data_IF_301833474042
#
_entry.id   IF_301833474042
#
_cell.length_a   1.000
_cell.length_b   1.000
_cell.length_c   1.000
_cell.angle_alpha   90.00
_cell.angle_beta   90.00
_cell.angle_gamma   90.00
#
_symmetry.space_group_name_H-M   'P 1'
#
loop_
_entity.id
_entity.type
_entity.pdbx_description
1 polymer ?
#
# COMPACT_ATOMS: atom_id res chain seq x y z
N UNK A 1 -20.98 10.86 -9.14
CA UNK A 1 -19.57 10.27 -8.88
C UNK A 1 -18.57 10.77 -10.27
N UNK A 2 -18.82 10.16 -11.17
CA UNK A 2 -17.33 10.54 -12.58
C UNK A 2 -17.90 12.13 -13.02
N UNK A 3 -19.59 11.85 -12.95
CA UNK A 3 -20.07 13.52 -13.64
C UNK A 3 -20.14 14.71 -12.46
N UNK A 4 -19.77 14.51 -11.49
CA UNK A 4 -19.95 15.37 -10.69
C UNK A 4 -18.84 15.70 -10.14
N UNK A 5 -17.77 14.76 -10.88
CA UNK A 5 -15.98 15.27 -10.93
C UNK A 5 -15.83 16.25 -12.21
N UNK A 6 -16.73 15.60 -13.12
CA UNK A 6 -15.85 16.66 -14.32
C UNK A 6 -17.34 18.10 -14.24
N UNK A 7 -17.81 17.98 -13.54
CA UNK A 7 -19.02 19.14 -13.29
C UNK A 7 -18.17 20.24 -12.27
N UNK A 8 -17.51 19.60 -10.95
CA UNK A 8 -16.71 20.06 -10.45
C UNK A 8 -15.71 21.28 -10.74
N UNK A 9 -14.85 19.87 -11.61
CA UNK A 9 -14.19 20.54 -12.62
C UNK A 9 -14.08 21.92 -13.51
N UNK A 10 -15.08 21.67 -14.22
CA UNK A 10 -15.15 22.33 -14.83
C UNK A 10 -15.55 23.99 -14.16
N UNK A 11 -16.15 24.22 -13.16
CA UNK A 11 -16.51 24.83 -12.29
C UNK A 11 -14.76 25.55 -11.76
N UNK A 12 -14.01 24.75 -11.52
CA UNK A 12 -12.62 25.40 -11.21
C UNK A 12 -11.81 25.58 -11.79
N UNK A 13 -12.45 25.67 -13.42
CA UNK A 13 -11.21 26.03 -14.05
C UNK A 13 -11.19 27.64 -14.27
N UNK A 14 -10.30 28.80 -13.97
CA UNK A 14 -10.19 29.72 -13.84
C UNK A 14 -10.50 30.63 -12.13
N UNK A 15 -10.67 28.98 -11.33
CA UNK A 15 -10.64 29.96 -10.31
C UNK A 15 -8.77 29.52 -9.58
N UNK A 16 -8.45 31.31 -9.25
CA UNK A 16 -6.82 30.73 -8.44
C UNK A 16 -6.90 30.21 -7.45
N UNK A 17 -8.17 29.80 -6.69
CA UNK A 17 -7.70 28.78 -5.47
C UNK A 17 -8.05 27.13 -5.90
N UNK A 18 -8.42 26.97 -7.13
CA UNK A 18 -8.10 25.57 -8.23
C UNK A 18 -6.59 25.39 -7.66
N UNK A 19 -5.85 25.94 -7.80
CA UNK A 19 -3.83 25.87 -8.28
C UNK A 19 -2.92 25.77 -6.63
N UNK A 20 -3.96 26.51 -5.76
CA UNK A 20 -2.87 26.61 -4.47
C UNK A 20 -2.16 25.63 -4.33
N UNK A 21 -2.38 24.05 -4.53
CA UNK A 21 -2.39 23.06 -4.15
C UNK A 21 -1.31 22.67 -4.95
N UNK A 22 -0.87 22.91 -6.24
CA UNK A 22 -0.26 21.98 -7.35
C UNK A 22 0.68 21.99 -7.41
N UNK A 23 1.80 22.65 -6.22
CA UNK A 23 2.75 22.15 -6.08
C UNK A 23 3.18 20.99 -5.08
N UNK A 24 2.08 21.45 -3.94
CA UNK A 24 2.15 20.49 -2.95
C UNK A 24 1.60 18.83 -3.38
N UNK A 25 0.86 18.81 -4.39
CA UNK A 25 0.38 17.83 -4.74
C UNK A 25 1.30 16.84 -5.36
N UNK A 26 2.09 18.03 -6.31
CA UNK A 26 3.09 17.51 -7.60
C UNK A 26 4.61 16.40 -6.60
N UNK A 27 4.36 17.66 -5.74
CA UNK A 27 5.68 17.10 -4.98
C UNK A 27 5.52 15.78 -3.82
N UNK A 28 4.26 15.48 -3.41
CA UNK A 28 3.74 14.61 -2.97
C UNK A 28 3.71 13.14 -3.44
N UNK A 29 2.85 13.11 -4.88
CA UNK A 29 2.73 12.62 -5.70
C UNK A 29 4.11 12.18 -6.90
N UNK A 30 4.85 12.62 -6.72
CA UNK A 30 6.12 12.49 -7.15
C UNK A 30 7.34 11.58 -5.87
N UNK A 31 7.31 12.06 -4.93
CA UNK A 31 7.59 11.27 -3.82
C UNK A 31 7.35 9.83 -3.66
N UNK A 32 5.68 9.81 -3.76
CA UNK A 32 5.34 8.11 -3.32
C UNK A 32 5.39 7.42 -5.03
N UNK A 33 5.30 8.18 -5.70
CA UNK A 33 5.83 7.43 -7.25
C UNK A 33 7.13 7.27 -7.39
N UNK A 34 8.16 7.95 -6.88
CA UNK A 34 9.59 7.22 -6.94
C UNK A 34 9.68 6.02 -6.01
N UNK A 35 9.07 6.06 -4.90
CA UNK A 35 8.96 5.32 -3.55
C UNK A 35 8.41 4.41 -4.28
N UNK A 36 7.51 3.96 -4.79
CA UNK A 36 7.00 2.31 -5.49
C UNK A 36 7.70 2.01 -6.68
N UNK A 37 7.52 3.00 -7.93
CA UNK A 37 9.10 2.52 -9.02
C UNK A 37 9.78 1.78 -8.86
N UNK A 38 10.58 2.00 -7.61
CA UNK A 38 11.47 1.71 -6.70
C UNK A 38 11.65 0.58 -6.05
N UNK A 39 10.82 0.17 -5.49
CA UNK A 39 10.42 -1.46 -4.25
C UNK A 39 10.43 -1.93 -5.46
N UNK A 40 11.20 -3.33 -5.25
CA UNK A 40 11.14 -4.78 -5.48
C UNK A 40 10.00 -5.48 -4.92
N UNK A 41 9.55 -5.19 -4.26
CA UNK A 41 8.43 -5.47 -3.29
C UNK A 41 6.79 -5.06 -3.75
N UNK A 42 7.05 -4.56 -4.78
CA UNK A 42 5.71 -4.11 -5.85
C UNK A 42 5.68 -4.47 -6.93
N UNK A 43 4.54 -4.94 -7.38
CA UNK A 43 4.44 -5.35 -9.24
C UNK A 43 3.10 -4.67 -9.47
N UNK A 44 2.86 -4.38 -10.86
CA UNK A 44 2.32 -3.83 -11.77
C UNK A 44 1.91 -2.64 -11.52
N UNK A 45 2.68 -1.47 -10.30
CA UNK A 45 2.47 -0.09 -10.30
C UNK A 45 2.13 0.89 -11.57
N UNK A 46 1.46 1.63 -11.91
CA UNK A 46 1.06 2.89 -12.32
C UNK A 46 1.16 3.37 -11.74
N UNK A 47 2.33 5.02 -12.06
CA UNK A 47 2.10 6.09 -11.20
C UNK A 47 0.83 6.73 -11.29
N UNK A 48 0.46 7.34 -9.74
CA UNK A 48 -0.47 8.03 -9.66
C UNK A 48 -0.19 9.27 -10.59
N UNK A 49 -1.51 9.73 -10.98
CA UNK A 49 -1.47 11.42 -11.51
C UNK A 49 -1.96 11.89 -10.52
N UNK A 50 -1.20 13.62 -10.14
CA UNK A 50 -1.39 14.42 -9.34
C UNK A 50 -2.51 14.99 -9.94
N UNK A 51 -3.32 15.13 -11.25
CA UNK A 51 -3.94 15.75 -11.53
C UNK A 51 -5.42 14.86 -10.91
N UNK A 52 -5.67 13.69 -10.35
CA UNK A 52 -6.72 12.92 -9.65
C UNK A 52 -6.71 13.62 -8.28
N UNK A 53 -5.51 13.80 -7.73
CA UNK A 53 -5.77 14.24 -6.55
C UNK A 53 -6.15 15.22 -5.95
N UNK A 54 -5.50 16.26 -7.01
CA UNK A 54 -6.40 17.75 -7.32
C UNK A 54 -8.27 17.41 -7.70
N UNK A 55 -8.49 16.73 -8.37
CA UNK A 55 -10.09 16.35 -8.56
C UNK A 55 -10.21 15.95 -7.42
N UNK A 56 -10.15 14.85 -6.56
CA UNK A 56 -10.77 14.73 -5.51
C UNK A 56 -10.47 15.75 -4.29
N UNK A 57 -9.80 16.76 -4.34
CA UNK A 57 -9.35 17.54 -3.17
C UNK A 57 -10.54 18.35 -3.50
N UNK A 58 -11.02 18.54 -5.09
CA UNK A 58 -11.42 19.79 -4.92
C UNK A 58 -12.96 19.59 -5.09
N UNK A 59 -13.39 17.73 -5.11
CA UNK A 59 -14.88 17.03 -4.73
C UNK A 59 -15.35 17.39 -3.58
N UNK A 60 -14.03 16.51 -2.77
CA UNK A 60 -14.31 16.95 -1.21
C UNK A 60 -14.76 17.79 -0.67
N UNK A 61 -14.05 19.11 -0.51
CA UNK A 61 -14.31 20.17 0.09
C UNK A 61 -14.62 21.44 -0.92
N UNK A 62 -13.81 21.78 -2.33
CA UNK A 62 -13.57 22.91 -3.04
C UNK A 62 -13.14 24.32 -1.89
N UNK A 63 -12.76 25.47 -2.51
CA UNK A 63 -12.57 26.63 -1.82
C UNK A 63 -13.11 27.29 -1.14
N UNK A 64 -14.61 27.52 -1.53
CA UNK A 64 -15.73 28.06 -0.49
C UNK A 64 -15.43 27.89 0.79
N UNK A 65 -15.32 26.20 1.25
CA UNK A 65 -15.34 25.83 2.36
C UNK A 65 -14.02 26.20 3.43
N UNK A 66 -14.26 26.80 4.81
CA UNK A 66 -13.19 26.56 5.65
C UNK A 66 -12.39 25.72 5.90
N UNK A 67 -12.70 24.07 5.56
CA UNK A 67 -11.77 23.59 5.64
C UNK A 67 -10.56 22.77 4.62
N UNK A 68 -10.90 24.00 3.46
CA UNK A 68 -10.21 24.28 2.45
C UNK A 68 -8.78 24.25 2.52
N UNK A 69 -8.61 25.40 3.78
CA UNK A 69 -6.98 26.24 4.05
C UNK A 69 -6.59 24.96 5.31
N UNK A 70 -7.37 24.27 5.60
CA UNK A 70 -6.35 23.14 6.50
C UNK A 70 -6.31 21.76 6.40
N UNK A 71 -7.63 21.46 5.81
CA UNK A 71 -7.93 19.78 5.69
C UNK A 71 -8.73 19.87 4.75
N UNK A 72 -8.09 20.06 3.22
CA UNK A 72 -8.64 20.01 1.75
C UNK A 72 -8.91 18.86 0.97
N UNK A 73 -8.41 17.59 1.76
CA UNK A 73 -9.00 16.36 1.75
C UNK A 73 -9.44 15.51 2.36
N UNK A 74 -10.32 16.24 3.43
CA UNK A 74 -11.19 15.80 4.77
C UNK A 74 -10.98 14.85 5.44
N UNK A 75 -9.61 14.43 5.77
CA UNK A 75 -8.87 13.18 6.22
C UNK A 75 -9.00 13.75 8.07
N UNK A 76 -9.21 13.14 8.99
CA UNK A 76 -8.84 13.33 10.34
C UNK A 76 -10.13 14.44 10.75
N UNK A 77 -11.17 14.59 10.02
CA UNK A 77 -12.21 14.70 10.99
C UNK A 77 -12.84 13.48 11.92
N UNK A 78 -13.77 14.97 12.98
CA UNK A 78 -14.13 13.75 14.50
C UNK A 78 -15.08 12.81 13.95
N UNK A 79 -14.40 11.64 14.42
CA UNK A 79 -14.78 10.50 14.60
C UNK A 79 -14.58 9.49 12.89
N UNK A 80 -13.66 9.97 12.13
CA UNK A 80 -12.87 9.51 10.98
C UNK A 80 -11.71 8.31 11.47
N UNK A 81 -12.77 6.93 11.11
CA UNK A 81 -11.56 5.96 11.63
C UNK A 81 -10.66 5.55 10.22
N UNK A 82 -10.70 6.14 9.33
CA UNK A 82 -9.93 5.56 8.16
C UNK A 82 -8.39 6.53 8.37
N UNK A 83 -8.51 7.84 9.61
CA UNK A 83 -6.84 8.64 9.65
C UNK A 83 -6.35 7.22 10.42
N UNK A 84 -7.09 5.93 11.11
CA UNK A 84 -5.99 5.16 12.36
C UNK A 84 -5.30 3.97 10.87
N UNK A 85 -5.64 3.98 9.59
CA UNK A 85 -4.43 3.22 9.09
C UNK A 85 -3.17 3.82 8.56
N UNK A 86 -3.34 4.75 8.67
CA UNK A 86 -2.27 5.72 8.21
C UNK A 86 -1.48 6.20 9.38
N UNK A 87 -1.86 6.81 10.70
CA UNK A 87 -1.24 7.05 11.35
C UNK A 87 -1.20 5.90 13.33
N UNK A 88 -1.65 4.86 12.92
CA UNK A 88 -1.14 4.25 14.02
C UNK A 88 -0.63 2.68 13.33
N UNK A 89 1.04 2.47 13.27
CA UNK A 89 1.83 1.59 12.26
C UNK A 89 1.79 -0.11 13.25
N UNK A 90 0.71 -0.13 13.84
CA UNK A 90 0.85 -1.22 15.14
C UNK A 90 0.20 -2.86 13.72
N UNK A 91 -0.17 -2.60 13.04
CA UNK A 91 -0.10 -3.30 11.64
C UNK A 91 -0.98 -2.69 10.60
N UNK A 92 -1.02 -2.67 9.13
CA UNK A 92 -0.42 -3.72 8.47
C UNK A 92 0.89 -4.26 7.66
N UNK A 93 1.54 -4.85 7.49
CA UNK A 93 2.36 -5.03 6.74
C UNK A 93 2.62 -4.37 5.53
N UNK A 94 1.62 -4.24 5.27
CA UNK A 94 1.11 -3.46 3.82
C UNK A 94 1.82 -1.64 3.50
N UNK A 95 1.26 -1.27 4.66
CA UNK A 95 1.76 0.05 5.31
C UNK A 95 3.72 0.66 5.05
N UNK A 96 4.47 -0.46 4.97
CA UNK A 96 5.88 -0.34 5.02
C UNK A 96 6.46 -0.36 3.57
N UNK A 97 5.53 -1.69 2.99
CA UNK A 97 6.11 -1.10 1.29
C UNK A 97 5.29 -0.27 0.76
N UNK A 98 4.03 0.60 0.81
CA UNK A 98 3.37 1.44 0.14
C UNK A 98 3.84 2.56 0.51
N UNK A 99 3.60 3.20 2.05
CA UNK A 99 4.48 4.38 2.22
C UNK A 99 6.50 4.79 2.65
N UNK A 100 6.70 5.54 1.89
CA UNK A 100 7.65 6.03 2.36
C UNK A 100 8.27 6.35 3.53
N UNK A 101 9.70 5.93 4.20
CA UNK A 101 9.72 5.82 5.41
C UNK A 101 10.13 7.36 6.35
N UNK A 102 10.00 8.37 5.04
CA UNK A 102 10.25 9.62 5.28
C UNK A 102 8.78 10.12 5.86
N UNK A 103 7.93 9.69 5.17
CA UNK A 103 6.73 9.75 5.59
C UNK A 103 6.04 10.38 6.94
N UNK A 104 6.70 9.01 8.30
CA UNK A 104 6.45 8.83 9.15
C UNK A 104 6.48 9.57 9.83
N UNK A 105 7.76 10.67 10.16
CA UNK A 105 7.64 12.03 10.43
C UNK A 105 6.59 13.24 10.55
N UNK A 106 5.71 12.68 9.39
CA UNK A 106 4.43 13.48 8.98
C UNK A 106 3.27 12.84 9.65
N UNK A 107 2.97 11.49 9.47
CA UNK A 107 2.15 10.90 9.37
C UNK A 107 1.98 10.14 10.64
N UNK A 108 2.85 9.90 11.79
CA UNK A 108 2.96 8.99 12.88
C UNK A 108 3.73 10.02 13.99
N UNK A 109 4.45 10.95 13.45
CA UNK A 109 5.09 11.36 14.75
C UNK A 109 4.57 13.20 14.85
N UNK A 110 3.87 13.33 14.15
CA UNK A 110 3.34 14.44 14.07
C UNK A 110 1.33 14.62 13.52
N UNK A 111 0.89 13.61 13.80
CA UNK A 111 -0.64 13.04 14.03
C UNK A 111 -0.82 14.33 13.48
N UNK A 112 -1.36 15.47 14.87
CA UNK A 112 -2.18 16.35 15.12
C UNK A 112 -2.26 17.13 13.98
N UNK A 113 -0.81 17.48 13.28
CA UNK A 113 -0.88 18.30 12.29
C UNK A 113 -1.82 17.83 10.92
N UNK A 114 -2.41 16.86 10.89
CA UNK A 114 -3.21 16.01 9.34
C UNK A 114 -4.51 16.74 9.59
N UNK A 115 -4.79 17.58 11.03
CA UNK A 115 -6.17 18.16 11.07
C UNK A 115 -6.18 19.68 11.06
N UNK A 116 -5.07 20.56 11.00
CA UNK A 116 -4.39 22.04 11.02
C UNK A 116 -3.63 22.30 10.14
N UNK A 117 -3.00 21.31 9.23
CA UNK A 117 -2.10 21.79 8.25
C UNK A 117 -1.81 21.28 6.68
N UNK A 118 -2.82 21.72 5.48
CA UNK A 118 -3.11 21.23 4.20
C UNK A 118 -2.13 20.09 3.96
N UNK A 119 -0.89 20.19 3.76
CA UNK A 119 0.37 19.30 2.95
C UNK A 119 -0.02 17.79 3.64
N UNK A 120 -0.05 18.13 5.68
CA UNK A 120 0.05 17.02 6.16
C UNK A 120 -1.57 16.32 6.02
N UNK A 121 -2.47 17.10 6.00
CA UNK A 121 -3.91 16.34 5.69
C UNK A 121 -4.09 15.71 3.78
N UNK A 122 -3.21 16.77 2.94
CA UNK A 122 -3.11 15.79 1.44
C UNK A 122 -1.92 14.80 1.99
N UNK A 123 -0.98 14.76 2.18
CA UNK A 123 -0.05 13.37 2.43
C UNK A 123 -0.31 12.14 2.86
N UNK A 124 -1.68 13.08 4.37
CA UNK A 124 -2.40 11.51 4.62
C UNK A 124 -3.26 11.18 3.87
N UNK A 125 -4.15 11.60 2.81
CA UNK A 125 -4.80 11.24 2.04
C UNK A 125 -4.46 10.67 1.17
N UNK A 126 -3.42 10.90 -0.11
CA UNK A 126 -2.18 10.07 -0.80
C UNK A 126 -2.29 9.06 -0.21
N UNK A 127 -1.68 8.61 1.10
CA UNK A 127 -1.55 7.59 2.00
C UNK A 127 -2.31 6.50 1.82
N UNK A 128 -3.24 7.11 2.85
CA UNK A 128 -4.46 6.26 2.63
C UNK A 128 -5.16 5.62 1.79
N UNK A 129 -5.47 6.93 0.62
CA UNK A 129 -5.34 5.96 -1.30
C UNK A 129 -4.67 5.34 -1.54
N UNK A 130 -3.44 4.83 -1.35
CA UNK A 130 -2.36 3.88 -1.63
C UNK A 130 -2.43 2.56 -1.28
N UNK A 131 -2.94 2.75 0.27
CA UNK A 131 -3.24 1.65 1.15
C UNK A 131 -4.65 1.03 0.60
N UNK A 132 -6.17 1.88 0.10
CA UNK A 132 -7.07 1.24 -0.27
C UNK A 132 -6.94 0.97 -1.39
N UNK A 133 -6.12 1.15 -2.35
CA UNK A 133 -6.24 1.18 -3.71
C UNK A 133 -5.47 0.09 -4.10
N UNK A 134 -4.37 -0.31 -3.35
CA UNK A 134 -3.33 -1.78 -3.36
C UNK A 134 -4.14 -3.21 -3.20
N UNK A 135 -3.93 -3.67 -3.64
CA UNK A 135 -4.26 -5.34 -3.55
C UNK A 135 -3.50 -6.11 -2.56
N UNK A 136 -4.16 -6.95 -1.66
CA UNK A 136 -4.12 -7.44 -0.41
C UNK A 136 -2.40 -7.79 -0.56
N UNK A 137 -1.40 -7.47 0.53
CA UNK A 137 -0.39 -8.00 0.19
C UNK A 137 -0.15 -9.78 -0.07
N UNK A 138 0.67 -10.51 -0.14
CA UNK A 138 1.09 -11.69 -0.19
C UNK A 138 2.79 -11.68 -0.30
N UNK A 139 2.79 -12.86 0.02
CA UNK A 139 4.56 -14.00 0.37
C UNK A 139 4.58 -14.32 -0.59
N UNK A 140 6.48 -14.19 -1.08
CA UNK A 140 6.91 -14.60 -2.36
C UNK A 140 8.19 -14.88 -1.86
N UNK A 141 8.30 -16.46 -2.17
CA UNK A 141 9.77 -16.83 -1.92
C UNK A 141 11.11 -16.18 -2.68
N UNK A 142 11.89 -15.57 -1.83
CA UNK A 142 13.18 -15.20 -2.89
C UNK A 142 14.52 -16.46 -2.48
N UNK A 143 14.83 -16.45 -3.41
CA UNK A 143 16.00 -17.39 -3.23
C UNK A 143 17.11 -16.34 -3.02
N UNK A 144 18.36 -16.38 -1.75
CA UNK A 144 19.45 -16.25 -1.52
C UNK A 144 20.45 -16.67 -2.79
N UNK A 145 20.23 -17.56 -3.15
CA UNK A 145 21.50 -17.97 -3.95
C UNK A 145 20.55 -19.05 -4.31
N UNK A 146 21.26 -19.51 -6.03
CA UNK A 146 20.69 -20.71 -6.76
C UNK A 146 21.66 -22.02 -6.46
N UNK A 147 22.28 -22.38 -5.08
CA UNK A 147 23.01 -23.56 -5.12
C UNK A 147 21.48 -24.39 -4.41
N UNK A 148 21.84 -25.38 -5.13
CA UNK A 148 21.60 -26.35 -4.18
C UNK A 148 22.22 -27.46 -3.16
N UNK A 149 21.83 -27.22 -1.77
CA UNK A 149 22.31 -28.16 -0.66
C UNK A 149 21.54 -29.08 0.19
N UNK A 150 22.33 -29.73 0.35
CA UNK A 150 21.44 -30.77 1.39
C UNK A 150 21.67 -30.95 2.91
N UNK A 151 20.87 -31.52 3.41
CA UNK A 151 20.44 -31.50 4.96
C UNK A 151 20.05 -32.71 5.25
N UNK A 152 20.99 -33.36 6.24
CA UNK A 152 20.55 -34.57 6.72
C UNK A 152 19.76 -34.15 7.50
N UNK A 153 18.36 -34.75 7.61
CA UNK A 153 17.58 -34.87 8.60
C UNK A 153 18.29 -35.45 10.53
N UNK A 154 17.83 -34.90 11.36
CA UNK A 154 18.09 -34.97 12.72
C UNK A 154 17.67 -35.95 13.52
N UNK A 155 17.87 -36.43 14.76
CA UNK A 155 16.26 -36.80 15.54
C UNK A 155 16.13 -35.32 16.24
N UNK A 156 14.76 -35.15 16.22
CA UNK A 156 13.96 -33.94 16.77
C UNK A 156 13.82 -33.29 15.91
N UNK A 157 14.30 -33.07 14.51
CA UNK A 157 13.11 -32.35 13.41
C UNK A 157 11.91 -32.99 13.43
N UNK A 158 11.15 -32.18 13.53
CA UNK A 158 9.53 -31.85 13.78
C UNK A 158 8.59 -31.98 12.10
N UNK A 159 9.63 -31.76 11.20
CA UNK A 159 9.21 -31.40 10.02
C UNK A 159 9.73 -30.28 9.32
N UNK A 160 9.07 -30.17 7.82
CA UNK A 160 9.60 -29.11 6.91
C UNK A 160 10.03 -27.95 7.92
N UNK A 161 8.91 -27.28 8.57
CA UNK A 161 8.72 -26.38 9.12
C UNK A 161 10.02 -25.87 10.03
N UNK A 162 9.78 -26.66 10.77
CA UNK A 162 11.20 -26.58 11.58
C UNK A 162 12.31 -26.85 11.18
N UNK A 163 12.74 -28.08 10.06
CA UNK A 163 14.34 -27.51 9.56
C UNK A 163 13.67 -26.21 8.99
N UNK A 164 13.36 -25.98 7.56
CA UNK A 164 13.39 -24.83 7.15
C UNK A 164 13.58 -23.41 8.23
N UNK A 165 13.27 -23.15 9.18
CA UNK A 165 13.81 -22.12 10.18
C UNK A 165 15.57 -22.29 10.82
N UNK A 166 15.86 -23.65 10.81
CA UNK A 166 16.89 -24.25 11.51
C UNK A 166 18.27 -23.87 10.16
N UNK A 167 17.81 -24.19 8.97
CA UNK A 167 18.97 -24.03 7.93
C UNK A 167 18.75 -22.82 7.09
N UNK A 168 17.65 -21.88 6.96
CA UNK A 168 17.42 -21.02 6.63
C UNK A 168 16.75 -20.93 5.11
N UNK A 169 15.96 -21.78 4.80
CA UNK A 169 14.53 -22.19 3.80
C UNK A 169 13.34 -21.66 3.83
N UNK A 170 12.97 -21.62 3.07
CA UNK A 170 11.04 -22.22 3.07
C UNK A 170 10.39 -23.36 3.39
N UNK A 171 9.72 -23.62 3.67
CA UNK A 171 8.48 -25.00 4.17
C UNK A 171 8.26 -25.68 2.46
N UNK A 172 8.07 -24.12 1.86
CA UNK A 172 7.65 -24.44 0.56
C UNK A 172 8.43 -24.97 -0.07
N UNK A 173 10.07 -24.60 -0.19
CA UNK A 173 11.08 -24.98 -0.63
C UNK A 173 11.54 -26.22 -0.90
N UNK A 174 11.48 -26.75 0.98
CA UNK A 174 11.87 -27.91 1.09
C UNK A 174 10.76 -28.63 0.15
N UNK A 175 9.50 -28.25 0.20
CA UNK A 175 8.20 -29.29 0.37
C UNK A 175 8.34 -29.59 -2.12
N UNK A 176 8.60 -28.31 -2.50
CA UNK A 176 8.77 -28.39 -3.83
C UNK A 176 10.20 -29.35 -4.21
N UNK A 177 11.20 -29.36 -3.87
CA UNK A 177 12.13 -30.06 -3.79
C UNK A 177 12.62 -31.26 -3.46
N UNK A 178 11.97 -32.14 -2.60
CA UNK A 178 11.53 -33.46 -1.82
C UNK A 178 10.60 -34.03 -2.43
N UNK A 179 9.40 -32.95 -2.52
CA UNK A 179 8.06 -34.07 -2.32
C UNK A 179 7.49 -35.21 -1.39
N UNK A 180 8.45 -35.08 -0.11
CA UNK A 180 7.87 -36.31 0.77
C UNK A 180 7.26 -35.84 1.77
N UNK A 181 6.05 -36.77 2.26
CA UNK A 181 5.05 -36.33 3.44
C UNK A 181 5.66 -36.68 4.50
N UNK A 182 6.51 -37.51 4.58
CA UNK A 182 6.88 -38.24 6.01
C UNK A 182 8.48 -37.90 5.38
N UNK A 183 9.09 -37.08 7.11
CA UNK A 183 10.91 -37.22 6.80
C UNK A 183 11.09 -37.98 7.90
N UNK A 184 11.93 -38.81 7.96
CA UNK A 184 12.86 -39.45 9.17
C UNK A 184 14.12 -39.33 9.30
N UNK A 185 14.91 -39.18 10.59
CA UNK A 185 16.41 -39.29 10.73
C UNK A 185 17.14 -40.24 9.63
N UNK A 186 18.07 -39.46 9.46
CA UNK A 186 19.19 -39.94 7.83
C UNK A 186 18.31 -39.69 6.78
N UNK A 187 17.39 -39.06 6.32
CA UNK A 187 16.67 -38.52 5.11
C UNK A 187 17.50 -37.48 4.65
N UNK A 188 17.91 -37.60 3.68
CA UNK A 188 18.90 -36.45 2.72
C UNK A 188 17.72 -35.40 2.15
N UNK A 189 17.85 -34.72 2.43
CA UNK A 189 16.24 -33.07 1.68
C UNK A 189 17.72 -32.42 0.87
N UNK A 190 17.06 -32.09 0.07
CA UNK A 190 17.46 -31.11 -1.24
C UNK A 190 17.00 -29.95 -0.50
N UNK A 191 17.69 -28.66 -0.37
CA UNK A 191 16.98 -27.35 -0.11
C UNK A 191 17.90 -26.32 -1.23
N UNK A 192 17.37 -25.05 -1.24
CA UNK A 192 18.11 -23.79 -1.49
C UNK A 192 18.23 -23.04 -0.38
N UNK A 193 18.74 -21.93 -0.13
CA UNK A 193 18.72 -20.84 0.91
C UNK A 193 17.58 -19.75 0.53
N UNK A 194 16.63 -19.51 0.63
CA UNK A 194 15.57 -18.38 0.58
C UNK A 194 14.27 -18.26 2.02
N UNK A 195 14.07 -16.93 1.49
CA UNK A 195 13.13 -16.23 2.61
C UNK A 195 12.12 -15.80 1.93
N UNK A 196 10.74 -15.91 3.01
CA UNK A 196 9.35 -15.01 2.50
C UNK A 196 9.50 -13.68 2.13
N UNK A 197 9.63 -12.92 1.02
CA UNK A 197 9.56 -11.89 1.19
C UNK A 197 7.95 -11.39 0.80
N UNK A 198 6.97 -10.02 1.12
CA UNK A 198 6.25 -9.79 1.34
C UNK A 198 6.20 -8.76 -0.07
N UNK A 199 4.92 -9.05 -0.76
CA UNK A 199 4.77 -7.65 -1.92
C UNK A 199 3.33 -7.50 -2.26
N UNK A 200 3.26 -6.28 -3.14
CA UNK A 200 2.03 -6.02 -3.62
C UNK A 200 1.78 -6.22 -4.78
N UNK A 201 1.00 -7.68 -4.79
CA UNK A 201 0.79 -8.19 -6.90
C UNK A 201 0.54 -7.12 -7.67
N UNK A 202 -0.01 -5.89 -7.13
CA UNK A 202 -1.19 -4.90 -7.69
C UNK A 202 -1.71 -4.17 -7.41
N UNK A 203 -2.53 -2.98 -8.15
CA UNK A 203 -3.31 -1.98 -7.79
C UNK A 203 -4.75 -2.08 -8.38
N UNK A 204 -5.96 -1.34 -7.81
CA UNK A 204 -7.07 -1.38 -8.76
C UNK A 204 -6.77 -0.17 -9.40
N UNK A 205 -7.80 -0.03 -10.27
CA UNK A 205 -7.73 0.94 -11.34
C UNK A 205 -8.25 2.51 -10.54
N UNK A 206 -7.55 3.50 -10.94
CA UNK A 206 -7.73 4.61 -10.22
C UNK A 206 -8.76 5.27 -10.72
N UNK A 207 -9.85 4.85 -10.77
CA UNK A 207 -11.29 5.55 -11.11
C UNK A 207 -12.07 6.34 -10.19
N UNK A 208 -12.39 7.16 -10.49
CA UNK A 208 -13.76 8.00 -9.38
C UNK A 208 -14.44 7.01 -9.08
N UNK A 209 -15.19 5.79 -9.39
CA UNK A 209 -15.82 4.54 -9.27
C UNK A 209 -15.29 3.79 -8.24
N UNK A 210 -13.66 3.31 -8.17
CA UNK A 210 -12.78 2.59 -7.04
C UNK A 210 -12.41 3.56 -6.50
N UNK A 211 -12.41 4.41 -6.63
CA UNK A 211 -12.00 5.47 -4.91
C UNK A 211 -13.22 6.07 -4.56
N UNK A 212 -14.15 5.76 -4.65
CA UNK A 212 -15.82 6.49 -4.26
C UNK A 212 -15.75 5.27 -3.96
N UNK A 213 -15.48 3.80 -4.14
CA UNK A 213 -16.21 2.59 -3.54
C UNK A 213 -14.99 1.85 -2.04
N UNK A 214 -13.77 2.37 -2.66
CA UNK A 214 -12.51 2.35 -2.04
C UNK A 214 -12.39 2.96 -1.20
N UNK A 215 -12.39 4.26 -0.91
CA UNK A 215 -11.88 5.40 0.12
C UNK A 215 -12.75 6.06 0.72
N UNK A 216 -14.46 6.05 -0.23
CA UNK A 216 -15.15 7.22 1.14
C UNK A 216 -16.17 6.18 1.28
N UNK A 217 -16.30 4.94 1.48
CA UNK A 217 -17.23 3.72 2.45
C UNK A 217 -16.57 3.70 3.39
N UNK A 218 -17.64 3.33 4.83
CA UNK A 218 -17.35 3.03 5.99
C UNK A 218 -16.60 1.42 6.19
N UNK A 219 -15.40 1.44 6.56
CA UNK A 219 -14.24 0.47 6.69
C UNK A 219 -14.94 -1.01 6.45
N UNK A 220 -15.82 -1.04 6.75
CA UNK A 220 -17.33 -2.06 7.28
C UNK A 220 -18.09 -2.62 6.05
N UNK A 221 -18.30 -1.88 5.41
CA UNK A 221 -19.00 -1.91 4.09
C UNK A 221 -18.20 -2.13 2.70
N UNK A 222 -17.11 -2.26 2.49
CA UNK A 222 -16.16 -2.28 1.30
C UNK A 222 -15.97 -3.45 0.35
N UNK A 223 -16.83 -2.95 -0.50
CA UNK A 223 -16.84 -4.27 -1.75
C UNK A 223 -16.00 -4.59 -2.94
N UNK A 224 -15.79 -5.72 -3.12
CA UNK A 224 -14.68 -5.72 -4.35
C UNK A 224 -14.95 -4.74 -5.65
N UNK A 225 -13.82 -3.94 -5.67
CA UNK A 225 -13.52 -2.96 -6.89
C UNK A 225 -13.34 -3.85 -7.86
N UNK A 226 -13.32 -3.35 -9.08
CA UNK A 226 -13.18 -4.13 -10.23
C UNK A 226 -11.43 -3.88 -10.82
N UNK A 227 -10.97 -5.18 -10.94
CA UNK A 227 -9.71 -5.20 -11.27
C UNK A 227 -9.35 -4.90 -12.77
N UNK A 228 -8.23 -4.18 -13.04
CA UNK A 228 -7.90 -3.57 -14.13
C UNK A 228 -7.83 -4.99 -15.03
N UNK A 229 -8.61 -5.08 -15.92
CA UNK A 229 -8.32 -6.13 -17.05
C UNK A 229 -7.00 -5.79 -18.08
N UNK A 230 -6.16 -7.21 -17.70
CA UNK A 230 -4.86 -7.45 -18.62
C UNK A 230 -5.09 -7.27 -19.95
N UNK A 231 -5.22 -5.75 -20.70
CA UNK A 231 -4.71 -6.06 -22.05
C UNK A 231 -3.71 -5.17 -21.75
#
# INVERSE_FOLDING_TARGET
>A
PLDEWKAGREKAIGNPDWYIYDNTIRKLVSEINRHLSTSKNIEKYKPLDWKLIKAMIWTETGAAVTAWKTRPIQIGNTGDEGIKEVVIPARPRKYNIIIPKTWNTYLINKTDLIRSNPEYNIRAGIALLMIKMSETEKDKIVYDNENEDTYEVVEGDRGYSSIAKKIGTTQSVLTKLNGVKVIHPGDKLKYKKAHLEQYIPGWLLFTPENIQKQYNIDPTKAQPGHRGDHT
#
